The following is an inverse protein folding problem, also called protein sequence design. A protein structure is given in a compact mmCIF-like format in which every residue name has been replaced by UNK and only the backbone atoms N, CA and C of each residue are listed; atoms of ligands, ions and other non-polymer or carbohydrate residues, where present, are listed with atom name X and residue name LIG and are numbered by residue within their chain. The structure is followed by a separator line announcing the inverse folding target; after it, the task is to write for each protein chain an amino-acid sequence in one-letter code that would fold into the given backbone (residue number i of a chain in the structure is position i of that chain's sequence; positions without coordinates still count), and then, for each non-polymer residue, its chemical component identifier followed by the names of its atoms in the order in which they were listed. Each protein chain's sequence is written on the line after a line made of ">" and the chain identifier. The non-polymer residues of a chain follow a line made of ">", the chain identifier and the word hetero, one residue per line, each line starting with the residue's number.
data_IF_578236159597
#
_entry.id   IF_578236159597
#
_cell.length_a   1.000
_cell.length_b   1.000
_cell.length_c   1.000
_cell.angle_alpha   90.00
_cell.angle_beta   90.00
_cell.angle_gamma   90.00
#
_symmetry.space_group_name_H-M   'P 1'
#
loop_
_entity.id
_entity.type
_entity.pdbx_description
1 polymer ?
#
# COMPACT_ATOMS: atom_id res chain seq x y z
N UNK A 1 13.93 65.68 -1.59
CA UNK A 1 12.69 64.99 -2.59
C UNK A 1 13.73 63.72 -3.00
N UNK A 2 12.77 62.37 -2.98
CA UNK A 2 13.15 61.39 -3.82
C UNK A 2 12.30 60.51 -3.84
N UNK A 3 11.57 60.72 -5.17
CA UNK A 3 10.70 59.66 -6.01
C UNK A 3 10.34 58.36 -5.99
N UNK A 4 9.39 57.86 -5.20
CA UNK A 4 9.02 56.31 -5.24
C UNK A 4 8.53 56.20 -6.29
N UNK A 5 9.37 55.15 -6.99
CA UNK A 5 8.41 54.67 -8.41
C UNK A 5 7.55 53.88 -8.35
N UNK A 6 6.43 53.68 -8.88
CA UNK A 6 5.03 52.75 -8.95
C UNK A 6 5.54 51.39 -8.98
N UNK A 7 5.54 50.69 -7.81
CA UNK A 7 5.76 48.77 -7.92
C UNK A 7 4.71 48.83 -8.94
N UNK A 8 4.79 48.34 -10.14
CA UNK A 8 4.36 47.56 -11.31
C UNK A 8 3.17 46.26 -10.53
N UNK A 9 2.17 46.38 -10.19
CA UNK A 9 1.34 45.12 -9.70
C UNK A 9 1.44 44.09 -10.70
N UNK A 10 1.97 42.97 -10.81
CA UNK A 10 1.96 41.91 -11.84
C UNK A 10 0.50 41.25 -11.54
N UNK A 11 -0.06 40.94 -12.30
CA UNK A 11 -1.67 40.18 -12.77
C UNK A 11 -1.13 39.43 -12.68
N UNK A 12 -1.66 38.29 -11.70
CA UNK A 12 -1.58 37.00 -11.78
C UNK A 12 -2.58 36.31 -12.20
N UNK A 13 -1.93 35.79 -13.32
CA UNK A 13 -2.90 35.21 -14.29
C UNK A 13 -3.31 33.57 -13.63
N UNK A 14 -4.47 33.56 -13.45
CA UNK A 14 -5.35 32.41 -12.65
C UNK A 14 -5.32 31.17 -13.51
N UNK A 15 -4.42 30.01 -13.99
CA UNK A 15 -4.29 29.27 -14.85
C UNK A 15 -4.87 28.33 -14.11
N UNK A 16 -6.30 27.83 -14.70
CA UNK A 16 -7.02 26.60 -14.37
C UNK A 16 -6.84 25.13 -14.87
N UNK A 17 -5.99 24.69 -13.63
CA UNK A 17 -5.44 23.06 -13.67
C UNK A 17 -6.70 22.02 -13.67
N UNK A 18 -6.61 21.69 -15.11
CA UNK A 18 -7.45 20.17 -15.09
C UNK A 18 -7.21 19.08 -15.19
N UNK A 19 -7.29 18.42 -13.74
CA UNK A 19 -7.04 16.94 -13.13
C UNK A 19 -7.59 16.52 -14.09
N UNK A 20 -7.37 15.40 -14.96
CA UNK A 20 -7.47 13.98 -15.63
C UNK A 20 -6.91 12.94 -14.73
N UNK A 21 -7.89 12.73 -13.76
CA UNK A 21 -8.24 11.44 -13.46
C UNK A 21 -7.96 10.50 -14.32
N UNK A 22 -6.34 10.03 -14.49
CA UNK A 22 -6.08 8.05 -15.39
C UNK A 22 -6.57 7.03 -14.29
N UNK A 23 -7.53 6.96 -14.34
CA UNK A 23 -7.99 5.89 -13.63
C UNK A 23 -6.95 4.92 -14.71
N UNK A 24 -6.12 3.82 -14.07
CA UNK A 24 -5.53 2.62 -14.73
C UNK A 24 -6.36 1.62 -13.91
N UNK A 25 -7.29 0.56 -14.77
CA UNK A 25 -7.57 -0.62 -14.14
C UNK A 25 -6.63 -1.18 -13.82
N UNK A 26 -6.02 -1.72 -12.88
CA UNK A 26 -5.01 -2.83 -12.11
C UNK A 26 -5.41 -4.10 -13.14
N UNK A 27 -5.42 -5.00 -13.69
CA UNK A 27 -5.42 -6.47 -13.90
C UNK A 27 -4.92 -7.26 -12.98
N UNK A 28 -5.92 -7.95 -12.06
CA UNK A 28 -5.44 -8.73 -11.16
C UNK A 28 -4.99 -9.94 -11.63
N UNK A 29 -5.15 -10.00 -12.92
CA UNK A 29 -5.07 -11.62 -13.52
C UNK A 29 -3.26 -11.44 -14.27
N UNK A 30 -2.65 -10.51 -14.39
CA UNK A 30 -1.58 -10.56 -14.00
C UNK A 30 -0.52 -10.60 -12.97
N UNK A 31 -1.24 -11.06 -11.90
CA UNK A 31 -0.76 -11.57 -11.00
C UNK A 31 -0.05 -13.38 -10.80
N UNK A 32 0.68 -13.53 -11.98
CA UNK A 32 1.15 -15.09 -12.59
C UNK A 32 2.16 -15.54 -11.98
N UNK A 33 2.20 -15.23 -10.45
CA UNK A 33 3.65 -15.59 -9.83
C UNK A 33 3.36 -15.64 -8.49
N UNK A 34 2.43 -14.69 -7.85
CA UNK A 34 2.56 -14.93 -6.19
C UNK A 34 1.10 -16.63 -5.65
N UNK A 35 2.78 -17.08 -5.78
CA UNK A 35 2.14 -18.25 -4.84
C UNK A 35 1.93 -18.31 -2.95
N UNK A 36 0.62 -18.82 -2.93
CA UNK A 36 0.45 -18.32 -2.11
C UNK A 36 1.52 -18.76 -0.93
N UNK A 37 2.24 -18.24 0.29
CA UNK A 37 3.05 -18.25 1.33
C UNK A 37 2.35 -19.33 2.44
N UNK A 38 2.83 -19.91 3.12
CA UNK A 38 2.43 -20.38 4.35
C UNK A 38 2.75 -19.47 5.50
N UNK A 39 2.16 -19.85 6.80
CA UNK A 39 2.09 -18.53 7.48
C UNK A 39 3.29 -18.84 7.98
N UNK A 40 4.43 -19.95 8.27
CA UNK A 40 6.01 -19.69 7.91
C UNK A 40 6.52 -18.94 7.47
N UNK A 41 6.65 -19.12 6.19
CA UNK A 41 7.47 -18.28 5.31
C UNK A 41 7.28 -16.77 5.27
N UNK A 42 5.76 -16.29 5.98
CA UNK A 42 5.56 -14.96 6.24
C UNK A 42 6.21 -14.53 7.33
N UNK A 43 5.90 -15.40 8.31
CA UNK A 43 7.33 -15.20 9.57
C UNK A 43 8.37 -14.88 9.44
N UNK A 44 9.33 -16.01 8.61
CA UNK A 44 10.09 -16.06 8.42
C UNK A 44 11.04 -14.78 7.58
N UNK A 45 9.90 -14.26 6.67
CA UNK A 45 10.20 -13.05 5.99
C UNK A 45 9.99 -11.91 6.52
N UNK A 46 9.22 -11.80 7.52
CA UNK A 46 9.12 -10.72 8.65
C UNK A 46 10.54 -10.98 9.16
N UNK A 47 10.89 -11.81 9.91
CA UNK A 47 11.95 -12.12 11.01
C UNK A 47 13.05 -11.39 10.42
N UNK A 48 13.57 -11.51 9.07
CA UNK A 48 14.25 -10.97 8.23
C UNK A 48 14.81 -9.59 8.19
N UNK A 49 13.82 -8.59 8.50
CA UNK A 49 13.59 -7.72 8.87
C UNK A 49 13.32 -6.68 10.05
N UNK A 50 12.93 -7.75 10.95
CA UNK A 50 12.85 -7.51 12.65
C UNK A 50 14.25 -7.69 13.51
N UNK A 51 14.10 -6.66 14.54
CA UNK A 51 15.12 -7.12 15.30
C UNK A 51 15.07 -8.05 16.67
N UNK A 52 13.38 -8.03 16.75
CA UNK A 52 12.77 -8.85 17.75
C UNK A 52 11.63 -9.77 17.63
N UNK A 53 11.56 -10.99 18.21
CA UNK A 53 10.38 -11.51 18.46
C UNK A 53 8.72 -11.01 18.17
N UNK A 54 8.87 -9.43 19.10
CA UNK A 54 8.06 -8.93 19.94
C UNK A 54 7.43 -8.10 18.34
N UNK A 55 8.64 -7.64 17.58
CA UNK A 55 8.33 -7.21 16.46
C UNK A 55 7.67 -7.86 14.85
N UNK A 56 8.44 -8.86 15.19
CA UNK A 56 7.58 -10.10 14.42
C UNK A 56 6.25 -10.57 14.19
N UNK A 57 5.65 -10.39 15.56
CA UNK A 57 4.59 -10.81 16.15
C UNK A 57 3.63 -9.92 15.92
N UNK A 58 4.19 -8.60 16.21
CA UNK A 58 2.67 -7.54 16.39
C UNK A 58 2.44 -7.51 14.77
N UNK A 59 3.70 -7.04 13.50
CA UNK A 59 3.68 -7.03 12.22
C UNK A 59 2.56 -8.07 12.02
N UNK A 60 2.99 -9.63 11.58
CA UNK A 60 2.14 -10.40 11.55
C UNK A 60 0.72 -10.15 11.54
N UNK A 61 0.92 -10.07 13.45
CA UNK A 61 -0.90 -9.72 13.56
C UNK A 61 -1.28 -8.53 13.17
N UNK A 62 -0.67 -7.62 12.82
CA UNK A 62 -1.08 -6.38 11.61
C UNK A 62 -1.93 -6.77 10.38
N UNK A 63 -0.53 -7.74 10.02
CA UNK A 63 -0.52 -7.64 8.15
C UNK A 63 -2.51 -8.93 8.55
N UNK A 64 -2.70 -9.76 9.35
CA UNK A 64 -4.01 -10.75 9.27
C UNK A 64 -5.07 -9.85 9.83
N UNK A 65 -4.67 -8.93 10.56
CA UNK A 65 -6.08 -8.19 11.06
C UNK A 65 -6.43 -7.38 10.37
N UNK A 66 -5.29 -6.49 9.75
CA UNK A 66 -5.93 -5.10 8.26
C UNK A 66 -6.44 -6.18 7.70
N UNK A 67 -6.54 -7.21 7.52
CA UNK A 67 -7.09 -8.67 5.84
C UNK A 67 -6.20 -8.22 4.71
N UNK A 68 -5.29 -7.61 5.12
CA UNK A 68 -3.98 -7.59 3.69
C UNK A 68 -3.23 -8.89 3.75
N UNK A 69 -3.48 -9.76 4.56
CA UNK A 69 -2.66 -10.87 4.23
C UNK A 69 -4.22 -11.90 5.03
N UNK A 70 -4.43 -12.77 4.48
CA UNK A 70 -5.73 -13.62 4.55
C UNK A 70 -5.30 -15.18 4.76
N UNK A 71 -5.84 -15.83 6.11
CA UNK A 71 -4.74 -17.72 6.19
C UNK A 71 -6.06 -18.10 5.70
N UNK A 72 -5.57 -18.92 4.43
CA UNK A 72 -6.32 -20.11 3.72
C UNK A 72 -6.30 -21.34 5.21
N UNK A 73 -7.43 -21.65 5.39
CA UNK A 73 -7.44 -23.06 6.32
C UNK A 73 -7.86 -24.31 5.25
N UNK A 74 -6.67 -25.00 4.69
CA UNK A 74 -7.31 -26.27 3.98
C UNK A 74 -7.74 -26.92 4.84
N UNK A 75 -9.23 -26.83 5.15
CA UNK A 75 -10.38 -27.96 5.25
C UNK A 75 -10.19 -29.10 4.21
N UNK A 76 -10.06 -30.49 4.61
CA UNK A 76 -10.07 -31.57 3.87
C UNK A 76 -11.43 -31.47 3.69
N UNK A 77 -12.18 -31.36 2.98
CA UNK A 77 -13.92 -30.93 2.90
C UNK A 77 -13.94 -32.85 2.00
N UNK A 78 -13.58 -33.87 3.10
CA UNK A 78 -13.57 -34.87 2.41
C UNK A 78 -14.04 -35.81 3.70
N UNK A 79 -14.72 -35.52 4.97
CA UNK A 79 -15.46 -36.11 6.16
C UNK A 79 -16.67 -35.26 6.14
N UNK A 80 -17.62 -35.23 5.34
CA UNK A 80 -19.16 -35.00 5.02
C UNK A 80 -19.46 -36.61 4.60
N UNK A 81 -20.09 -37.92 5.05
CA UNK A 81 -20.60 -38.69 4.32
C UNK A 81 -21.03 -39.18 5.44
#
# INVERSE_FOLDING_TARGET
>A
MMDLHPTTRASATVIPIEHQLAVHEIDPSMDAGLEPLTLMELVDAVGEVSDTEEEVLATVTYMLRSGRVQLKSETNAALCG
#
